data_IF_742852902540
#
_entry.id   IF_742852902540
#
_cell.length_a   1.000
_cell.length_b   1.000
_cell.length_c   1.000
_cell.angle_alpha   90.00
_cell.angle_beta   90.00
_cell.angle_gamma   90.00
#
_symmetry.space_group_name_H-M   'P 1'
#
loop_
_entity.id
_entity.type
_entity.pdbx_description
1 polymer ?
#
# COMPACT_ATOMS: atom_id res chain seq x y z
N UNK A 1 15.17 -33.49 7.07
CA UNK A 1 16.33 -33.17 6.55
C UNK A 1 16.56 -32.48 5.01
N UNK A 2 17.23 -33.00 4.44
CA UNK A 2 17.38 -32.66 3.22
C UNK A 2 16.16 -32.37 2.10
N UNK A 3 15.23 -32.94 2.48
CA UNK A 3 13.79 -32.58 1.53
C UNK A 3 13.62 -31.69 2.06
N UNK A 4 13.13 -31.41 3.68
CA UNK A 4 12.86 -30.02 4.32
C UNK A 4 13.80 -28.87 3.96
N UNK A 5 15.17 -29.17 3.71
CA UNK A 5 16.16 -28.23 3.21
C UNK A 5 16.04 -27.74 2.04
N UNK A 6 15.34 -28.87 1.28
CA UNK A 6 15.19 -28.29 -0.31
C UNK A 6 13.76 -27.43 -0.51
N UNK A 7 12.57 -27.35 0.42
CA UNK A 7 11.35 -27.23 0.18
C UNK A 7 12.18 -25.43 0.83
N UNK A 8 12.60 -25.59 1.82
CA UNK A 8 13.19 -24.26 2.49
C UNK A 8 13.90 -23.26 1.19
N UNK A 9 14.79 -24.09 0.60
CA UNK A 9 15.67 -23.14 -0.61
C UNK A 9 14.44 -22.53 -1.21
N UNK A 10 13.50 -23.92 -2.21
CA UNK A 10 12.55 -23.04 -3.12
C UNK A 10 11.75 -21.76 -2.60
N UNK A 11 11.56 -22.20 -1.45
CA UNK A 11 10.13 -20.93 -1.03
C UNK A 11 11.02 -19.87 -1.06
N UNK A 12 12.32 -19.81 -0.62
CA UNK A 12 13.29 -18.50 -0.73
C UNK A 12 13.74 -18.24 -1.88
N UNK A 13 13.63 -18.91 -2.77
CA UNK A 13 14.08 -18.94 -4.36
C UNK A 13 12.89 -17.83 -5.08
N UNK A 14 11.62 -18.44 -4.45
CA UNK A 14 10.41 -17.94 -5.08
C UNK A 14 9.63 -16.98 -3.84
N UNK A 15 10.48 -16.83 -2.91
CA UNK A 15 9.76 -16.01 -1.94
C UNK A 15 9.27 -14.53 -1.93
N UNK A 16 8.26 -14.36 -0.90
CA UNK A 16 8.32 -12.28 -0.96
C UNK A 16 9.38 -11.98 -0.75
N UNK A 17 9.16 -10.35 -0.85
CA UNK A 17 10.32 -9.83 -0.70
C UNK A 17 9.99 -8.19 -0.67
N UNK A 18 10.29 -6.76 -0.15
CA UNK A 18 10.08 -5.57 -0.18
C UNK A 18 10.97 -5.40 -1.80
N UNK A 19 10.29 -4.61 -2.16
CA UNK A 19 10.71 -3.96 -3.43
C UNK A 19 10.24 -2.41 -3.42
N UNK A 20 11.01 -1.76 -5.20
CA UNK A 20 10.47 -0.36 -4.89
C UNK A 20 10.10 -0.44 -5.85
N UNK A 21 8.78 0.63 -6.29
CA UNK A 21 8.23 0.69 -7.49
C UNK A 21 8.45 1.46 -8.03
N UNK A 22 8.48 0.83 -9.58
CA UNK A 22 9.29 1.59 -11.00
C UNK A 22 8.34 2.49 -11.89
N UNK A 23 7.04 1.15 -11.70
CA UNK A 23 5.89 1.87 -12.37
C UNK A 23 4.52 2.02 -12.10
N UNK A 24 3.49 2.84 -11.43
CA UNK A 24 2.77 2.76 -10.56
C UNK A 24 1.99 2.58 -11.42
N UNK A 25 0.42 1.04 -11.25
CA UNK A 25 -0.24 1.45 -12.27
C UNK A 25 -1.15 0.25 -11.87
N UNK A 26 -2.24 -0.53 -12.49
CA UNK A 26 -3.41 -1.75 -11.59
C UNK A 26 -2.23 -2.99 -12.06
N UNK A 27 -1.21 -2.66 -13.21
CA UNK A 27 -0.68 -3.58 -13.55
C UNK A 27 1.02 -2.85 -13.14
N UNK A 28 1.55 -3.21 -12.02
CA UNK A 28 2.56 -2.08 -11.98
C UNK A 28 4.10 -2.98 -12.03
N UNK A 29 5.10 -2.25 -11.99
CA UNK A 29 6.55 -2.94 -12.19
C UNK A 29 7.32 -2.78 -11.15
N UNK A 30 7.65 -3.32 -10.41
CA UNK A 30 8.65 -3.35 -9.13
C UNK A 30 9.86 -4.26 -9.51
N UNK A 31 10.57 -2.77 -8.54
CA UNK A 31 12.45 -3.29 -8.20
C UNK A 31 12.78 -4.03 -7.70
N UNK A 32 12.99 -5.51 -7.04
CA UNK A 32 12.90 -6.19 -6.14
C UNK A 32 14.64 -7.31 -6.22
N UNK A 33 15.70 -7.20 -5.54
CA UNK A 33 17.06 -7.68 -5.51
C UNK A 33 17.46 -7.81 -6.79
N UNK A 34 17.52 -6.52 -7.46
CA UNK A 34 18.18 -6.06 -8.56
C UNK A 34 17.54 -6.62 -10.06
N UNK A 35 16.35 -7.04 -9.66
CA UNK A 35 15.31 -7.48 -11.16
C UNK A 35 13.89 -6.71 -11.04
N UNK A 36 13.93 -6.09 -11.85
CA UNK A 36 12.31 -5.45 -12.37
C UNK A 36 11.49 -6.78 -12.42
N UNK A 37 10.07 -6.76 -11.95
CA UNK A 37 9.39 -7.54 -12.68
C UNK A 37 8.13 -6.84 -12.84
N UNK A 38 7.47 -7.20 -14.13
CA UNK A 38 6.27 -6.72 -14.35
C UNK A 38 5.10 -6.79 -14.25
N UNK A 39 4.32 -5.89 -14.82
CA UNK A 39 2.87 -6.55 -14.71
C UNK A 39 2.55 -7.17 -13.30
N UNK A 40 2.72 -6.73 -12.45
CA UNK A 40 2.06 -7.25 -10.94
C UNK A 40 0.70 -6.80 -10.88
N UNK A 41 -0.17 -7.25 -10.51
CA UNK A 41 -1.47 -6.77 -10.11
C UNK A 41 -1.56 -6.31 -8.61
N UNK A 42 -1.89 -5.62 -8.24
CA UNK A 42 -1.93 -4.79 -6.82
C UNK A 42 -3.33 -5.68 -6.15
N UNK A 43 -3.24 -5.84 -4.77
CA UNK A 43 -4.21 -6.57 -3.87
C UNK A 43 -3.89 -5.35 -2.95
N UNK A 44 -5.58 -5.59 -2.55
CA UNK A 44 -6.15 -4.73 -1.94
C UNK A 44 -7.34 -5.39 -1.44
N UNK A 45 -7.70 -5.20 0.14
CA UNK A 45 -8.96 -5.18 0.80
C UNK A 45 -10.03 -5.14 0.36
N UNK A 46 -11.23 -5.86 -0.25
CA UNK A 46 -12.21 -5.56 -0.76
C UNK A 46 -12.89 -4.00 -0.47
N UNK A 47 -12.97 -3.46 -1.67
CA UNK A 47 -13.84 -2.29 -1.14
C UNK A 47 -13.08 -1.12 -1.68
N UNK A 48 -11.00 -1.78 -1.30
CA UNK A 48 -10.87 -0.34 -1.22
C UNK A 48 -9.70 -0.35 -2.89
N UNK A 49 -9.05 0.33 -3.11
CA UNK A 49 -8.58 0.60 -4.64
C UNK A 49 -7.39 1.35 -4.37
N UNK A 50 -6.21 1.12 -4.99
CA UNK A 50 -5.16 1.97 -4.55
C UNK A 50 -3.87 1.62 -5.73
N UNK A 51 -3.15 2.56 -6.08
CA UNK A 51 -2.25 2.42 -6.95
C UNK A 51 -0.91 2.82 -6.26
N UNK A 52 0.14 2.28 -6.47
CA UNK A 52 1.41 2.24 -6.09
C UNK A 52 2.13 3.75 -6.55
N UNK A 53 2.77 4.50 -6.21
CA UNK A 53 3.59 5.27 -6.31
C UNK A 53 5.02 4.93 -7.10
N UNK A 54 5.70 5.29 -8.06
CA UNK A 54 6.77 5.13 -8.59
C UNK A 54 7.54 5.34 -6.95
N UNK A 55 8.98 4.87 -6.59
CA UNK A 55 9.63 4.94 -5.49
C UNK A 55 9.20 4.38 -4.43
N UNK A 56 7.76 4.43 -4.09
CA UNK A 56 7.71 3.63 -2.85
C UNK A 56 7.95 1.87 -2.41
N UNK A 57 8.42 2.01 -1.32
CA UNK A 57 8.75 0.37 -0.97
C UNK A 57 7.13 -0.13 -0.66
N UNK A 58 6.99 -1.35 -1.35
CA UNK A 58 6.20 -2.86 -1.26
C UNK A 58 6.49 -3.73 -1.30
N UNK A 59 5.28 -4.51 -0.33
CA UNK A 59 5.82 -5.97 -0.66
C UNK A 59 5.21 -6.74 -1.69
N UNK A 60 5.71 -7.53 -2.13
CA UNK A 60 5.79 -8.52 -2.85
C UNK A 60 5.40 -10.31 -2.85
N UNK A 61 4.31 -10.28 -2.95
CA UNK A 61 4.07 -12.19 -3.04
C UNK A 61 4.18 -12.86 -4.10
N UNK A 62 4.77 -14.49 -3.95
CA UNK A 62 4.82 -14.97 -5.30
C UNK A 62 4.37 -16.04 -4.88
N UNK A 63 3.15 -16.41 -4.12
CA UNK A 63 2.15 -17.56 -4.24
C UNK A 63 1.41 -17.10 -5.79
N UNK A 64 1.47 -18.31 -6.46
CA UNK A 64 1.27 -18.48 -7.84
C UNK A 64 1.18 -17.47 -8.65
N UNK A 65 2.01 -16.48 -8.82
CA UNK A 65 2.64 -15.67 -9.60
C UNK A 65 2.93 -14.97 -8.39
N UNK A 66 3.65 -13.68 -9.14
CA UNK A 66 3.83 -12.40 -8.30
C UNK A 66 3.16 -11.19 -8.07
N UNK A 67 3.04 -10.84 -7.04
CA UNK A 67 1.47 -9.49 -6.47
C UNK A 67 2.36 -8.35 -5.77
N UNK A 68 1.73 -7.29 -6.10
CA UNK A 68 2.55 -6.38 -4.91
C UNK A 68 0.38 -6.25 -4.06
N UNK A 69 1.30 -6.97 -2.67
CA UNK A 69 0.52 -6.95 -1.28
C UNK A 69 -0.18 -5.82 -0.70
N UNK A 70 1.34 -5.04 -0.88
CA UNK A 70 1.08 -3.72 -0.21
C UNK A 70 1.83 -2.66 0.02
N UNK A 71 1.73 -1.39 0.90
CA UNK A 71 3.06 -0.58 0.83
C UNK A 71 3.77 -0.43 2.24
N UNK A 72 4.74 -0.36 2.39
CA UNK A 72 5.51 0.13 3.59
C UNK A 72 4.85 1.57 3.79
N UNK A 73 4.17 1.59 5.59
CA UNK A 73 3.84 2.88 5.70
C UNK A 73 4.96 3.38 6.23
N UNK A 74 4.40 4.60 6.25
CA UNK A 74 5.60 6.10 6.50
C UNK A 74 5.41 5.94 8.07
N UNK A 75 6.53 6.58 8.45
CA UNK A 75 6.54 6.94 9.20
C UNK A 75 5.38 8.29 10.26
N UNK A 76 4.38 8.06 10.77
CA UNK A 76 3.72 8.73 11.37
C UNK A 76 3.54 8.82 12.85
N UNK A 77 2.60 9.73 13.16
CA UNK A 77 2.49 10.31 14.58
C UNK A 77 1.33 9.79 15.06
N UNK A 78 0.81 8.74 14.15
CA UNK A 78 -0.63 8.13 15.07
C UNK A 78 0.06 6.88 16.23
N UNK A 79 -0.87 6.79 17.19
CA UNK A 79 -1.11 6.32 18.07
C UNK A 79 -1.25 4.67 18.32
N UNK A 80 -1.26 3.76 18.76
CA UNK A 80 -1.79 2.31 18.51
C UNK A 80 -3.09 2.72 18.54
N UNK A 81 -3.91 1.97 17.61
CA UNK A 81 -5.15 2.05 17.87
C UNK A 81 -5.77 3.19 16.33
N UNK A 82 -5.12 3.98 16.31
CA UNK A 82 -5.63 4.88 15.57
C UNK A 82 -5.38 4.33 13.88
N UNK A 83 -6.36 4.84 12.96
CA UNK A 83 -6.51 4.86 11.81
C UNK A 83 -5.67 5.73 10.81
N UNK A 84 -4.87 5.85 10.02
CA UNK A 84 -5.17 6.90 8.66
C UNK A 84 -5.29 6.64 7.63
N UNK A 85 -6.00 7.12 6.74
CA UNK A 85 -6.57 6.87 5.51
C UNK A 85 -5.80 8.40 4.58
N UNK A 86 -4.78 7.66 3.70
CA UNK A 86 -4.24 9.37 3.06
C UNK A 86 -3.58 8.73 1.58
N UNK A 87 -3.61 10.27 1.12
CA UNK A 87 -2.97 10.15 -0.13
C UNK A 87 -3.13 11.66 -0.75
N UNK A 88 -1.56 11.60 -0.71
CA UNK A 88 -1.31 13.03 -0.77
C UNK A 88 -1.08 13.92 0.34
N UNK A 89 -2.09 15.09 -0.17
CA UNK A 89 -1.86 15.84 1.23
C UNK A 89 -3.70 15.55 1.91
N UNK A 90 -4.06 14.81 1.21
CA UNK A 90 -5.65 14.14 1.60
C UNK A 90 -5.78 12.80 2.77
N UNK A 91 -6.61 13.15 3.88
CA UNK A 91 -6.73 12.17 4.56
C UNK A 91 -7.93 12.02 5.24
N UNK A 92 -8.13 11.23 5.94
CA UNK A 92 -9.40 10.69 6.75
C UNK A 92 -8.13 10.06 8.10
N UNK A 93 -8.33 10.60 9.63
CA UNK A 93 -7.47 9.74 10.43
C UNK A 93 -9.11 9.78 11.59
N UNK A 94 -9.13 8.70 12.15
CA UNK A 94 -9.92 7.98 13.37
C UNK A 94 -9.21 7.85 14.49
N UNK A 95 -9.18 8.57 15.51
CA UNK A 95 -8.49 8.26 16.57
C UNK A 95 -9.19 7.81 17.56
N UNK A 96 -8.64 7.33 18.98
CA UNK A 96 -9.22 5.51 19.54
C UNK A 96 -10.02 7.04 21.04
N UNK A 97 -9.90 8.35 21.17
CA UNK A 97 -10.87 9.29 21.56
C UNK A 97 -12.21 9.43 20.96
N UNK A 98 -12.15 8.88 19.91
CA UNK A 98 -13.79 9.48 18.93
C UNK A 98 -13.41 10.31 18.06
N UNK A 99 -12.44 10.58 17.69
CA UNK A 99 -12.26 12.32 17.03
C UNK A 99 -12.26 11.39 15.72
N UNK A 100 -12.82 12.08 14.28
CA UNK A 100 -12.58 11.58 13.19
C UNK A 100 -12.16 13.30 12.66
N UNK A 101 -11.21 13.09 11.75
CA UNK A 101 -10.63 14.64 10.98
C UNK A 101 -10.13 13.94 9.02
N UNK A 102 -10.85 14.58 9.15
CA UNK A 102 -10.77 14.80 7.53
C UNK A 102 -9.74 16.04 6.79
N UNK A 103 -8.81 15.97 6.17
CA UNK A 103 -8.59 17.05 6.01
C UNK A 103 -7.95 17.36 4.52
N UNK A 104 -8.50 18.25 3.74
CA UNK A 104 -8.59 17.91 2.35
C UNK A 104 -9.95 18.93 1.56
N UNK A 105 -10.00 19.07 0.28
CA UNK A 105 -10.93 19.29 -0.50
C UNK A 105 -12.48 18.32 -0.49
N UNK A 106 -12.94 18.69 0.45
CA UNK A 106 -14.01 17.60 0.48
C UNK A 106 -15.42 17.65 -0.30
N UNK A 107 -15.79 16.96 -0.78
CA UNK A 107 -17.04 16.82 -1.86
C UNK A 107 -18.21 15.44 -1.26
N UNK A 108 -19.52 15.89 -1.39
CA UNK A 108 -20.31 14.94 -0.87
C UNK A 108 -21.39 14.91 -2.12
N UNK A 109 -21.78 13.98 -2.26
CA UNK A 109 -22.78 13.76 -3.49
C UNK A 109 -22.45 14.46 -4.51
N UNK A 110 -21.20 14.99 -4.83
CA UNK A 110 -20.73 15.33 -6.23
C UNK A 110 -20.46 17.68 -5.44
N UNK A 111 -20.95 17.89 -4.39
CA UNK A 111 -20.89 19.33 -3.98
C UNK A 111 -20.07 19.28 -3.06
N UNK A 112 -19.39 20.40 -3.12
CA UNK A 112 -17.93 21.20 -1.87
C UNK A 112 -18.85 20.98 -0.84
N UNK A 113 -17.77 20.44 0.32
CA UNK A 113 -18.15 20.57 1.54
C UNK A 113 -17.05 21.58 2.23
N UNK A 114 -18.33 22.49 3.18
CA UNK A 114 -17.16 22.80 4.26
C UNK A 114 -16.67 23.77 4.11
N UNK A 115 -15.32 23.73 3.71
CA UNK A 115 -13.72 23.77 4.05
C UNK A 115 -14.03 25.22 3.80
N UNK A 116 -15.19 25.94 3.65
CA UNK A 116 -14.81 27.04 3.75
C UNK A 116 -14.48 27.70 4.99
N UNK A 117 -15.21 27.54 4.64
CA UNK A 117 -14.64 28.58 5.20
C UNK A 117 -13.50 28.63 5.45
N UNK A 118 -13.88 29.12 5.32
CA UNK A 118 -13.15 28.95 5.66
C UNK A 118 -12.87 29.57 5.72
N UNK A 119 -13.53 30.36 5.36
CA UNK A 119 -12.91 30.17 5.51
C UNK A 119 -12.77 31.01 5.69
#
# INVERSE_FOLDING_TARGET
>A
MWLSEQFAERREAASSGFGKVTIGADRSAVLAAGREQRLLPVISPGGYCWLPRPEQRVLVLEDGGPCVAGAVQPDTDLSPGDVLIHAGTASIRLSTDGTVRITGRVYVNGTAMGGGDGD
#
